data_IF_456354863157
#
_entry.id   IF_456354863157
#
_cell.length_a   1.000
_cell.length_b   1.000
_cell.length_c   1.000
_cell.angle_alpha   90.00
_cell.angle_beta   90.00
_cell.angle_gamma   90.00
#
_symmetry.space_group_name_H-M   'P 1'
#
loop_
_entity.id
_entity.type
_entity.pdbx_description
1 polymer ?
#
# COMPACT_ATOMS: atom_id res chain seq x y z
N UNK A 1 31.12 6.87 15.52
CA UNK A 1 31.50 6.10 13.82
C UNK A 1 29.69 6.21 14.01
N UNK A 2 28.52 6.24 13.03
CA UNK A 2 27.59 5.82 13.16
C UNK A 2 27.93 4.49 12.16
N UNK A 3 27.64 3.35 12.33
CA UNK A 3 27.65 1.71 11.90
C UNK A 3 27.06 2.10 10.63
N UNK A 4 27.15 1.67 9.18
CA UNK A 4 26.51 2.10 8.01
C UNK A 4 25.82 0.75 8.10
N UNK A 5 24.46 0.90 8.22
CA UNK A 5 23.62 -0.16 7.99
C UNK A 5 24.18 -0.74 6.91
N UNK A 6 24.32 -2.26 6.36
CA UNK A 6 24.28 -2.83 5.52
C UNK A 6 23.05 -3.20 4.14
N UNK A 7 23.35 -2.20 3.12
CA UNK A 7 22.03 -2.34 2.33
C UNK A 7 21.65 -3.88 1.69
N UNK A 8 22.74 -4.50 2.12
CA UNK A 8 22.91 -6.19 1.31
C UNK A 8 21.87 -7.17 2.16
N UNK A 9 21.59 -6.89 3.35
CA UNK A 9 20.51 -7.84 4.40
C UNK A 9 19.08 -7.85 4.15
N UNK A 10 18.73 -6.17 3.58
CA UNK A 10 17.28 -6.21 3.37
C UNK A 10 16.94 -6.31 2.13
N UNK A 11 17.79 -6.59 0.98
CA UNK A 11 17.33 -7.10 -0.25
C UNK A 11 17.75 -8.51 -0.60
N UNK A 12 16.18 -9.00 -1.53
CA UNK A 12 16.23 -10.43 -1.67
C UNK A 12 16.27 -10.34 -3.42
N UNK A 13 16.77 -10.71 -3.74
CA UNK A 13 16.65 -10.79 -5.94
C UNK A 13 16.50 -9.43 -6.14
N UNK A 14 17.29 -8.20 -6.14
CA UNK A 14 16.42 -6.98 -6.50
C UNK A 14 14.88 -6.32 -6.12
N UNK A 15 14.74 -7.09 -4.73
CA UNK A 15 13.52 -6.17 -3.62
C UNK A 15 13.67 -5.59 -2.64
N UNK A 16 13.10 -5.25 -2.12
CA UNK A 16 13.48 -4.51 -0.73
C UNK A 16 12.12 -4.92 -0.41
N UNK A 17 12.32 -5.35 1.01
CA UNK A 17 10.97 -5.39 2.03
C UNK A 17 10.65 -4.52 2.95
N UNK A 18 9.27 -4.10 2.99
CA UNK A 18 8.29 -3.13 3.23
C UNK A 18 7.44 -3.23 4.17
N UNK A 19 6.89 -2.69 5.12
CA UNK A 19 5.81 -2.50 5.74
C UNK A 19 4.62 -1.50 5.67
N UNK A 20 3.33 -1.21 5.69
CA UNK A 20 2.34 -0.29 5.73
C UNK A 20 2.88 0.80 6.96
N UNK A 21 3.61 1.74 6.76
CA UNK A 21 4.07 2.95 8.05
C UNK A 21 2.88 3.63 8.20
N UNK A 22 1.77 3.67 7.29
CA UNK A 22 0.54 4.68 7.66
C UNK A 22 -0.51 5.03 6.46
N UNK A 23 -1.46 6.02 6.65
CA UNK A 23 -1.73 6.66 5.52
C UNK A 23 -2.14 8.02 6.02
N UNK A 24 -2.21 8.81 4.60
CA UNK A 24 -1.79 10.08 4.74
C UNK A 24 -2.72 10.60 3.91
N UNK A 25 -3.23 12.05 3.98
CA UNK A 25 -3.96 12.48 2.81
C UNK A 25 -2.98 13.62 1.79
N UNK A 26 -3.02 13.97 0.96
CA UNK A 26 -2.19 14.63 0.02
C UNK A 26 -3.25 15.79 0.28
N UNK A 27 -1.75 17.17 1.01
CA UNK A 27 -2.43 18.25 1.25
C UNK A 27 -3.37 18.91 0.41
N UNK A 28 -2.93 18.85 -0.95
CA UNK A 28 -3.73 19.71 -2.04
C UNK A 28 -4.61 18.90 -2.84
N UNK A 29 -4.50 18.12 -3.45
CA UNK A 29 -5.56 17.02 -3.64
C UNK A 29 -6.53 16.65 -3.11
N UNK A 30 -6.29 16.09 -1.83
CA UNK A 30 -7.05 15.41 -0.34
C UNK A 30 -7.26 13.91 -1.14
N UNK A 31 -6.55 13.27 -1.98
CA UNK A 31 -6.33 12.25 -2.15
C UNK A 31 -5.78 11.72 -1.41
N UNK A 32 -6.30 10.00 -1.14
CA UNK A 32 -5.79 9.49 0.07
C UNK A 32 -3.76 9.00 -0.24
N UNK A 33 -3.25 8.45 0.43
CA UNK A 33 -1.96 8.28 0.11
C UNK A 33 -1.73 6.98 0.96
N UNK A 34 -1.34 5.75 0.76
CA UNK A 34 -0.24 4.57 1.39
C UNK A 34 1.08 5.20 1.39
N UNK A 35 1.74 5.19 2.71
CA UNK A 35 3.28 4.90 2.84
C UNK A 35 3.49 3.67 2.96
N UNK A 36 4.54 3.47 2.22
CA UNK A 36 5.22 2.13 2.59
C UNK A 36 6.86 2.43 3.14
N UNK A 37 6.81 1.61 3.90
CA UNK A 37 8.61 2.02 4.84
C UNK A 37 9.22 0.71 5.29
N UNK A 38 10.50 0.75 4.78
CA UNK A 38 11.52 0.13 4.66
C UNK A 38 11.81 -0.45 6.47
N UNK A 39 12.53 -1.70 6.81
CA UNK A 39 12.38 -1.38 8.07
C UNK A 39 13.50 -0.98 8.76
N UNK A 40 14.07 -0.15 7.97
CA UNK A 40 15.46 0.83 8.49
C UNK A 40 14.33 2.14 8.98
N UNK A 41 13.11 2.84 8.14
CA UNK A 41 12.79 4.01 8.25
C UNK A 41 13.34 4.74 7.65
N UNK A 42 14.36 4.48 6.60
CA UNK A 42 15.27 5.19 5.37
C UNK A 42 14.50 5.19 3.92
N UNK A 43 13.91 4.96 3.57
CA UNK A 43 13.15 4.27 2.49
C UNK A 43 11.53 4.41 2.51
N UNK A 44 11.15 5.66 2.00
CA UNK A 44 9.68 5.70 2.26
C UNK A 44 9.34 5.99 0.37
N UNK A 45 7.88 5.11 0.46
CA UNK A 45 6.90 4.89 -0.80
C UNK A 45 5.58 5.70 -0.87
N UNK A 46 5.61 6.50 -1.36
CA UNK A 46 4.32 7.03 -1.31
C UNK A 46 3.41 6.50 -2.49
N UNK A 47 2.60 5.99 -2.45
CA UNK A 47 1.17 5.64 -3.74
C UNK A 47 0.33 5.90 -3.45
N UNK A 48 -0.46 7.38 -4.26
CA UNK A 48 -1.90 7.54 -3.97
C UNK A 48 -3.32 6.42 -4.51
N UNK A 49 -3.63 6.37 -3.69
CA UNK A 49 -4.85 5.23 -3.64
C UNK A 49 -6.03 5.76 -3.71
N UNK A 50 -7.42 5.07 -4.16
CA UNK A 50 -8.89 5.39 -3.95
C UNK A 50 -9.14 5.74 -2.91
N UNK A 51 -10.14 6.26 -2.12
CA UNK A 51 -10.79 6.55 -0.76
C UNK A 51 -11.31 5.36 -0.11
N UNK A 52 -12.08 4.44 -1.15
CA UNK A 52 -12.80 3.24 -0.90
C UNK A 52 -11.49 2.44 0.16
N UNK A 53 -10.12 2.11 -0.76
CA UNK A 53 -9.19 1.52 -0.99
C UNK A 53 -8.57 1.73 0.69
N UNK A 54 -8.31 3.27 0.55
CA UNK A 54 -7.95 3.99 1.74
C UNK A 54 -8.45 3.32 3.29
N UNK A 55 -9.87 3.43 3.05
CA UNK A 55 -10.98 2.69 4.31
C UNK A 55 -10.77 1.87 4.44
N UNK A 56 -10.44 0.97 3.43
CA UNK A 56 -9.93 -0.61 3.62
C UNK A 56 -8.82 -1.03 4.51
N UNK A 57 -8.04 -0.53 4.27
CA UNK A 57 -6.73 -0.29 4.86
C UNK A 57 -6.84 0.39 6.25
N UNK A 58 -7.42 1.39 6.31
CA UNK A 58 -7.66 2.25 7.75
C UNK A 58 -8.57 0.72 8.93
N UNK A 59 -9.16 0.50 7.86
CA UNK A 59 -10.33 -0.57 9.13
C UNK A 59 -9.57 -1.55 9.59
N UNK A 60 -8.50 -2.07 8.59
CA UNK A 60 -7.72 -3.25 9.44
C UNK A 60 -6.54 -2.55 10.03
N UNK A 61 -6.49 -1.32 9.78
CA UNK A 61 -5.25 -1.11 10.47
C UNK A 61 -5.58 -0.57 11.91
N UNK A 62 -6.54 -0.17 12.62
CA UNK A 62 -7.25 -0.06 13.16
C UNK A 62 -8.04 -0.97 14.21
N UNK A 63 -8.00 -2.20 13.56
CA UNK A 63 -8.58 -3.84 13.94
C UNK A 63 -10.23 -3.54 14.15
N UNK A 64 -10.54 -2.70 13.27
CA UNK A 64 -12.19 -2.41 13.40
C UNK A 64 -12.71 -3.92 12.49
N UNK A 65 -13.63 -4.60 13.75
CA UNK A 65 -14.12 -5.56 12.90
C UNK A 65 -15.79 -5.14 12.30
N UNK A 66 -15.82 -5.30 11.52
CA UNK A 66 -17.21 -5.40 10.30
C UNK A 66 -18.24 -6.50 10.48
N UNK A 67 -19.39 -6.82 10.61
CA UNK A 67 -20.37 -7.41 10.92
C UNK A 67 -20.61 -8.42 10.04
N UNK A 68 -20.20 -8.22 8.79
CA UNK A 68 -19.71 -9.19 7.44
C UNK A 68 -18.54 -8.66 7.19
N UNK A 69 -17.90 -10.21 5.64
CA UNK A 69 -17.02 -9.66 5.36
C UNK A 69 -16.64 -8.73 4.41
N UNK A 70 -16.03 -7.37 4.68
CA UNK A 70 -16.02 -6.72 3.26
C UNK A 70 -15.09 -7.43 2.08
N UNK A 71 -15.20 -6.81 1.01
CA UNK A 71 -14.41 -6.93 -0.07
C UNK A 71 -13.21 -7.73 -0.40
N UNK A 72 -12.17 -7.33 0.25
CA UNK A 72 -10.50 -8.02 0.87
C UNK A 72 -10.69 -9.11 1.49
N UNK A 73 -11.47 -8.72 3.08
CA UNK A 73 -12.02 -10.45 3.85
C UNK A 73 -12.43 -10.90 2.98
N UNK A 74 -13.47 -10.89 2.05
CA UNK A 74 -14.43 -12.13 1.00
C UNK A 74 -13.15 -12.60 0.54
N UNK A 75 -12.26 -12.10 -0.66
CA UNK A 75 -11.25 -12.38 -1.28
C UNK A 75 -10.52 -13.63 -0.58
N UNK A 76 -9.41 -12.86 0.89
CA UNK A 76 -8.67 -13.70 1.54
C UNK A 76 -9.85 -14.87 1.88
N UNK A 77 -11.12 -15.82 2.38
CA UNK A 77 -11.56 -16.47 2.79
C UNK A 77 -11.57 -17.34 1.37
N UNK A 78 -11.92 -16.99 0.18
CA UNK A 78 -12.19 -17.18 -1.03
C UNK A 78 -10.79 -17.84 -1.39
N UNK A 79 -9.61 -17.14 -1.44
CA UNK A 79 -8.42 -17.64 -1.46
C UNK A 79 -7.91 -18.86 -0.71
N UNK A 80 -8.33 -18.95 0.42
CA UNK A 80 -8.24 -20.03 1.56
C UNK A 80 -8.69 -21.18 1.59
N UNK A 81 -10.54 -21.06 0.71
CA UNK A 81 -11.10 -21.96 0.37
C UNK A 81 -11.04 -23.22 -0.85
N UNK A 82 -10.03 -22.41 -2.01
CA UNK A 82 -9.66 -22.87 -2.85
C UNK A 82 -8.26 -23.47 -2.59
N UNK A 83 -7.82 -23.54 -1.73
CA UNK A 83 -6.65 -24.48 -1.05
C UNK A 83 -5.45 -23.14 -1.13
N UNK A 84 -5.26 -22.19 -1.46
CA UNK A 84 -4.37 -21.41 -1.78
C UNK A 84 -3.94 -20.63 -0.40
N UNK A 85 -2.70 -20.17 -0.38
CA UNK A 85 -2.58 -18.64 0.44
C UNK A 85 -1.76 -18.11 -0.21
N UNK A 86 -1.92 -16.72 0.20
CA UNK A 86 -1.13 -15.82 -0.17
C UNK A 86 0.28 -15.55 0.70
N UNK A 87 1.46 -15.37 -0.27
CA UNK A 87 2.85 -15.81 0.55
C UNK A 87 3.40 -14.39 0.64
N UNK A 88 3.19 -13.94 -0.59
CA UNK A 88 4.03 -12.64 -0.63
C UNK A 88 2.98 -11.32 -1.05
N UNK A 89 3.51 -10.32 -1.45
CA UNK A 89 2.95 -9.21 -2.58
C UNK A 89 4.52 -8.47 -2.98
N UNK A 90 4.38 -7.86 -4.04
CA UNK A 90 5.27 -7.36 -4.91
C UNK A 90 4.82 -6.20 -5.91
N UNK A 91 5.68 -5.41 -5.55
CA UNK A 91 5.41 -3.96 -5.75
C UNK A 91 6.33 -3.83 -7.19
N UNK A 92 6.12 -4.05 -8.32
CA UNK A 92 7.12 -4.48 -9.43
C UNK A 92 7.59 -3.42 -10.23
N UNK A 93 6.58 -2.57 -10.80
CA UNK A 93 7.41 -1.48 -11.27
C UNK A 93 6.24 -0.17 -11.38
N UNK A 94 7.07 1.27 -11.72
CA UNK A 94 5.92 1.94 -12.12
C UNK A 94 5.98 2.62 -13.63
N UNK A 95 5.18 2.59 -13.92
CA UNK A 95 5.51 2.93 -15.76
C UNK A 95 4.17 4.46 -15.85
N UNK A 96 4.81 5.04 -16.45
CA UNK A 96 3.70 6.53 -16.69
C UNK A 96 2.63 7.31 -15.24
N UNK A 97 3.71 6.77 -14.15
CA UNK A 97 3.02 7.52 -12.78
C UNK A 97 2.26 6.71 -12.42
N UNK A 98 2.09 4.60 -12.96
CA UNK A 98 1.39 4.10 -12.20
C UNK A 98 2.34 3.30 -11.74
N UNK A 99 1.90 2.65 -10.59
CA UNK A 99 2.63 1.37 -9.92
C UNK A 99 1.69 0.32 -10.55
N UNK A 100 2.26 -0.57 -10.52
CA UNK A 100 2.09 -2.09 -11.08
C UNK A 100 2.50 -3.13 -9.46
N UNK A 101 1.25 -4.35 -9.35
CA UNK A 101 1.71 -5.17 -8.37
C UNK A 101 1.47 -6.65 -8.83
N UNK A 102 1.91 -7.16 -7.52
CA UNK A 102 1.75 -9.22 -8.09
C UNK A 102 1.38 -9.47 -6.50
N UNK A 103 0.24 -10.51 -6.76
CA UNK A 103 0.10 -11.01 -5.65
C UNK A 103 0.66 -12.53 -5.67
N UNK A 104 1.80 -13.10 -4.81
CA UNK A 104 2.04 -14.37 -5.22
C UNK A 104 1.40 -15.13 -4.17
N UNK A 105 0.61 -15.94 -4.86
CA UNK A 105 0.03 -17.08 -4.24
C UNK A 105 0.65 -18.76 -4.40
N UNK A 106 0.27 -19.36 -2.88
CA UNK A 106 0.78 -21.13 -3.04
C UNK A 106 0.35 -22.11 -2.98
N UNK A 107 -0.02 -22.54 -3.27
CA UNK A 107 -1.01 -24.02 -3.65
C UNK A 107 -0.40 -25.11 -2.97
N UNK A 108 -0.90 -26.51 -3.21
CA UNK A 108 -0.68 -27.73 -3.05
C UNK A 108 0.55 -28.04 -3.61
N UNK A 109 0.79 -27.78 -4.93
CA UNK A 109 1.83 -28.14 -6.66
C UNK A 109 2.07 -26.79 -7.18
N UNK A 110 2.12 -25.85 -6.71
CA UNK A 110 2.16 -25.11 -7.27
C UNK A 110 2.63 -23.24 -6.83
N UNK A 111 3.20 -22.31 -7.33
CA UNK A 111 3.35 -20.98 -7.13
C UNK A 111 2.23 -20.25 -8.37
N UNK A 112 1.28 -19.75 -7.91
CA UNK A 112 0.44 -18.73 -9.06
C UNK A 112 0.58 -17.17 -8.57
N UNK A 113 0.61 -16.22 -9.95
CA UNK A 113 1.17 -15.19 -9.79
C UNK A 113 -0.36 -14.53 -10.19
N UNK A 114 -0.89 -13.61 -9.61
CA UNK A 114 -1.56 -12.58 -9.72
C UNK A 114 -1.20 -11.18 -10.07
N UNK A 115 -1.98 -10.43 -11.11
CA UNK A 115 -1.67 -9.10 -11.68
C UNK A 115 -2.53 -8.43 -10.40
N UNK A 116 -2.34 -7.33 -10.15
CA UNK A 116 -2.87 -6.52 -9.02
C UNK A 116 -2.85 -5.07 -8.99
N UNK A 117 -3.83 -4.19 -8.60
CA UNK A 117 -3.31 -2.87 -8.22
C UNK A 117 -2.54 -3.02 -7.16
N UNK A 118 -1.60 -1.83 -7.02
CA UNK A 118 -0.85 -2.10 -5.48
C UNK A 118 -1.59 -1.84 -4.17
N UNK A 119 -3.00 -0.88 -4.05
CA UNK A 119 -3.94 -1.13 -3.09
C UNK A 119 -4.62 -2.32 -2.68
N UNK A 120 -4.69 -3.21 -3.75
CA UNK A 120 -6.11 -4.47 -3.65
C UNK A 120 -4.55 -5.04 -2.71
N UNK A 121 -3.20 -5.32 -3.30
CA UNK A 121 -2.47 -6.31 -3.08
C UNK A 121 -2.05 -5.72 -1.64
N UNK A 122 -2.11 -4.65 -1.47
CA UNK A 122 -1.10 -4.64 -0.11
C UNK A 122 -2.68 -4.43 1.17
N UNK A 123 -4.02 -4.61 1.09
CA UNK A 123 -5.12 -4.49 1.61
C UNK A 123 -5.38 -6.02 1.85
N UNK A 124 -4.69 -6.99 0.95
CA UNK A 124 -4.65 -8.70 0.85
C UNK A 124 -3.10 -8.83 1.98
N UNK A 125 -1.89 -8.01 2.01
CA UNK A 125 -1.04 -8.54 2.76
C UNK A 125 -1.79 -8.37 3.89
N UNK A 126 -2.10 -6.68 4.63
CA UNK A 126 -2.70 -6.26 5.74
C UNK A 126 -3.07 -7.47 6.29
N UNK A 127 -4.37 -8.03 5.82
CA UNK A 127 -5.11 -9.16 6.67
C UNK A 127 -4.62 -10.47 6.50
N UNK A 128 -3.51 -10.52 6.15
CA UNK A 128 -2.98 -12.37 5.14
C UNK A 128 -1.82 -12.18 6.61
N UNK A 129 -0.87 -10.70 7.14
CA UNK A 129 0.13 -10.68 7.57
C UNK A 129 1.56 -10.79 6.55
N UNK A 130 1.25 -11.12 5.51
CA UNK A 130 2.12 -11.65 4.42
C UNK A 130 2.94 -10.65 4.16
N UNK A 131 4.30 -10.42 4.20
CA UNK A 131 5.87 -9.57 3.27
C UNK A 131 5.08 -8.64 2.19
N UNK A 132 5.56 -7.34 2.51
CA UNK A 132 5.27 -6.86 1.20
C UNK A 132 6.83 -6.22 0.47
N UNK A 133 6.98 -6.87 -0.66
CA UNK A 133 8.19 -6.17 -1.83
C UNK A 133 8.05 -4.76 -2.42
N UNK A 134 9.47 -4.44 -2.32
CA UNK A 134 8.90 -3.32 -3.50
C UNK A 134 10.28 -3.52 -4.60
N UNK A 135 10.30 -3.30 -5.57
CA UNK A 135 11.91 -3.58 -6.40
C UNK A 135 12.05 -2.49 -6.79
N UNK A 136 13.61 -2.87 -6.64
CA UNK A 136 14.73 -1.55 -6.72
C UNK A 136 14.34 -0.17 -7.55
N UNK A 137 13.80 -1.36 -8.94
CA UNK A 137 13.62 0.05 -9.90
C UNK A 137 12.52 1.27 -9.66
N UNK A 138 11.67 0.74 -8.80
CA UNK A 138 10.59 1.25 -8.27
C UNK A 138 11.11 2.51 -7.49
N UNK A 139 11.63 2.12 -6.36
CA UNK A 139 12.19 3.13 -5.43
C UNK A 139 13.16 4.16 -5.95
N UNK A 140 14.31 3.66 -6.88
CA UNK A 140 14.88 4.25 -8.08
C UNK A 140 14.25 5.35 -8.55
N UNK A 141 13.02 5.10 -9.24
CA UNK A 141 12.31 6.23 -10.30
C UNK A 141 11.82 6.88 -9.26
N UNK A 142 11.32 6.53 -8.06
CA UNK A 142 10.28 7.54 -7.46
C UNK A 142 11.66 8.31 -6.73
N UNK A 143 12.35 7.61 -6.02
CA UNK A 143 13.22 9.18 -6.09
C UNK A 143 14.08 10.26 -6.60
N UNK A 144 14.49 9.44 -8.03
CA UNK A 144 14.43 10.73 -9.47
C UNK A 144 13.08 11.58 -9.68
N UNK A 145 12.14 11.34 -9.52
CA UNK A 145 10.88 11.85 -9.44
C UNK A 145 11.40 13.06 -8.53
N UNK A 146 11.20 12.83 -7.23
CA UNK A 146 11.63 13.31 -6.10
C UNK A 146 12.55 14.45 -6.32
N UNK A 147 14.01 13.90 -6.83
CA UNK A 147 14.87 14.97 -7.11
C UNK A 147 14.96 16.03 -8.03
N UNK A 148 14.10 15.48 -9.23
CA UNK A 148 13.25 16.60 -10.35
C UNK A 148 12.22 17.38 -10.16
N UNK A 149 11.61 17.43 -9.10
CA UNK A 149 10.95 18.49 -8.28
C UNK A 149 11.09 18.77 -6.95
N UNK A 150 12.55 20.05 -6.93
CA UNK A 150 12.48 21.05 -6.33
C UNK A 150 12.16 21.77 -5.91
N UNK A 151 11.11 21.72 -4.64
CA UNK A 151 11.11 22.37 -3.70
C UNK A 151 10.54 21.42 -2.88
N UNK A 152 11.21 21.35 -1.16
CA UNK A 152 11.11 21.11 -0.08
C UNK A 152 9.30 21.30 0.04
N UNK A 153 8.47 20.21 -0.40
CA UNK A 153 7.18 20.39 0.56
C UNK A 153 7.45 19.84 1.79
N UNK A 154 7.35 21.13 2.84
CA UNK A 154 7.55 20.66 3.66
C UNK A 154 5.85 20.40 4.59
N UNK A 155 5.57 19.29 4.63
CA UNK A 155 4.56 18.93 4.83
C UNK A 155 3.80 19.31 6.62
N UNK A 156 3.91 20.52 6.60
CA UNK A 156 3.33 21.53 7.93
C UNK A 156 1.73 20.83 7.65
N UNK A 157 1.47 19.82 8.23
CA UNK A 157 -0.05 19.51 8.58
C UNK A 157 -0.33 17.98 8.45
N UNK A 158 0.60 17.14 8.45
CA UNK A 158 0.54 15.72 8.21
C UNK A 158 -0.70 15.29 9.75
N UNK A 159 -2.14 15.66 9.13
CA UNK A 159 -3.09 14.76 9.37
C UNK A 159 -2.64 13.26 9.80
N UNK A 160 -2.37 12.47 10.02
CA UNK A 160 -2.10 10.97 10.09
C UNK A 160 -3.79 10.51 10.31
N UNK A 161 -4.21 9.46 9.33
CA UNK A 161 -5.04 9.16 8.95
C UNK A 161 -5.54 8.29 9.96
N UNK A 162 -4.27 7.81 10.76
CA UNK A 162 -4.63 6.65 12.35
C UNK A 162 -5.06 7.82 13.73
N UNK A 163 -5.40 9.51 13.48
CA UNK A 163 -6.13 9.60 14.31
C UNK A 163 -7.68 10.23 14.02
N UNK A 164 -7.77 9.85 12.63
CA UNK A 164 -9.29 10.18 12.22
C UNK A 164 -10.07 8.98 12.88
N UNK A 165 -11.18 9.41 13.53
CA UNK A 165 -12.05 8.56 14.50
C UNK A 165 -13.26 7.81 13.24
N UNK A 166 -13.31 7.18 13.94
CA UNK A 166 -14.85 6.31 12.95
C UNK A 166 -15.76 7.02 12.38
N UNK A 167 -16.28 8.25 13.43
CA UNK A 167 -17.09 9.51 12.88
C UNK A 167 -17.24 10.42 11.77
N UNK A 168 -15.58 10.58 11.58
CA UNK A 168 -15.00 11.22 11.05
C UNK A 168 -14.82 10.82 9.29
N UNK A 169 -15.15 9.43 9.60
CA UNK A 169 -14.65 8.27 8.17
C UNK A 169 -16.09 8.72 7.91
N UNK A 170 -17.18 8.33 8.60
CA UNK A 170 -18.36 7.91 8.01
C UNK A 170 -18.81 9.51 7.23
N UNK A 171 -17.90 10.44 7.59
CA UNK A 171 -18.71 12.02 7.31
C UNK A 171 -17.80 12.37 6.11
N UNK A 172 -16.14 11.78 6.26
CA UNK A 172 -15.64 11.66 4.43
C UNK A 172 -16.23 10.63 3.48
N UNK A 173 -17.05 9.70 4.00
CA UNK A 173 -17.52 8.78 2.88
C UNK A 173 -18.87 9.63 2.45
N UNK A 174 -19.69 10.37 3.05
CA UNK A 174 -20.73 11.13 2.85
C UNK A 174 -20.88 12.20 1.95
N UNK A 175 -19.48 11.94 2.17
CA UNK A 175 -19.20 13.83 1.11
C UNK A 175 -18.64 13.07 0.00
N UNK A 176 -18.01 12.19 -0.46
CA UNK A 176 -17.51 11.95 -1.80
C UNK A 176 -18.62 11.86 -2.54
N UNK A 177 -18.09 12.22 -3.50
CA UNK A 177 -18.39 12.85 -5.14
C UNK A 177 -18.15 11.58 -5.83
N UNK A 178 -19.28 11.39 -6.69
CA UNK A 178 -19.61 9.71 -7.58
C UNK A 178 -18.09 10.33 -8.65
N UNK A 179 -18.14 11.24 -9.11
CA UNK A 179 -17.36 11.93 -10.03
C UNK A 179 -15.54 11.34 -9.73
N UNK A 180 -15.33 11.69 -8.25
CA UNK A 180 -14.26 11.35 -8.10
C UNK A 180 -14.10 9.91 -8.39
N UNK A 181 -14.84 8.94 -8.37
CA UNK A 181 -14.33 7.51 -8.84
C UNK A 181 -14.17 7.13 -10.29
N UNK A 182 -14.03 8.81 -11.57
CA UNK A 182 -13.78 8.26 -12.70
C UNK A 182 -12.08 8.15 -12.86
N UNK A 183 -11.91 7.21 -12.82
CA UNK A 183 -10.30 6.98 -13.61
C UNK A 183 -10.12 7.52 -14.81
N UNK A 184 -9.28 8.00 -14.98
CA UNK A 184 -8.94 8.76 -16.68
C UNK A 184 -8.02 7.49 -16.63
N UNK A 185 -8.46 6.61 -17.49
CA UNK A 185 -7.83 5.78 -18.22
C UNK A 185 -6.97 6.43 -18.87
#
# INVERSE_FOLDING_TARGET
>A
RPRGHNRSEMSVDGFVRMSVGGLALDPVTKTPIVILRDEGGALNLPIWIGQLEATSMATELEGVKMTRPMTHDLLCVAIEKLGASVERIEVTEIRDGTFFAVIKLKTAGQELTLDARPSDAISLALRTGTPIYVADGVLKATEASRVSQEEPVVLEGERDLSDVSPDEWVDILKNLDPDDFKYKM
#
